data_IF_146760460196
#
_entry.id   IF_146760460196
#
_cell.length_a   1.000
_cell.length_b   1.000
_cell.length_c   1.000
_cell.angle_alpha   90.00
_cell.angle_beta   90.00
_cell.angle_gamma   90.00
#
_symmetry.space_group_name_H-M   'P 1'
#
loop_
_entity.id
_entity.type
_entity.pdbx_description
1 polymer ?
#
# COMPACT_ATOMS: atom_id res chain seq x y z
N UNK A 1 -2.69 43.24 31.38
CA UNK A 1 -1.51 43.79 31.66
C UNK A 1 -0.52 43.35 29.57
N UNK A 2 -0.86 45.02 29.08
CA UNK A 2 0.06 44.89 27.87
C UNK A 2 1.40 44.74 28.37
N UNK A 3 2.24 44.17 27.52
CA UNK A 3 3.66 43.76 27.81
C UNK A 3 4.29 45.12 26.75
N UNK A 4 4.91 45.94 26.55
CA UNK A 4 5.62 46.56 26.46
C UNK A 4 6.35 46.08 25.47
N UNK A 5 6.76 46.17 23.86
CA UNK A 5 7.61 45.76 23.15
C UNK A 5 8.92 46.56 23.16
N UNK A 6 9.52 46.08 24.15
CA UNK A 6 12.13 46.40 24.00
C UNK A 6 12.17 45.45 22.92
N UNK A 7 13.36 45.96 21.80
CA UNK A 7 13.51 45.46 21.43
C UNK A 7 14.21 44.41 21.41
N UNK A 8 14.07 43.33 21.46
CA UNK A 8 14.23 41.73 21.98
C UNK A 8 15.87 41.48 20.69
N UNK A 9 16.48 41.56 20.72
CA UNK A 9 17.62 41.16 19.95
C UNK A 9 17.95 40.35 20.63
N UNK A 10 17.37 38.97 19.76
CA UNK A 10 17.14 37.52 20.36
C UNK A 10 16.40 36.79 19.39
N UNK A 11 16.30 35.00 19.24
CA UNK A 11 15.24 34.52 18.50
C UNK A 11 14.07 34.79 19.05
N UNK A 12 13.33 35.22 18.20
CA UNK A 12 12.05 35.52 18.37
C UNK A 12 11.19 34.28 19.18
N UNK A 13 10.24 34.35 20.94
CA UNK A 13 9.47 33.62 21.03
C UNK A 13 8.63 32.97 20.20
N UNK A 14 8.42 31.79 20.68
CA UNK A 14 7.61 30.75 19.67
C UNK A 14 6.00 31.04 20.34
N UNK A 15 5.33 31.10 19.31
CA UNK A 15 3.51 31.42 19.89
C UNK A 15 3.23 30.70 20.74
N UNK A 16 3.39 28.88 20.59
CA UNK A 16 3.07 27.91 21.86
C UNK A 16 4.56 27.28 22.51
N UNK A 17 5.29 28.17 23.19
CA UNK A 17 6.58 27.27 23.61
C UNK A 17 6.02 25.96 24.99
N UNK A 18 6.77 25.16 24.44
CA UNK A 18 6.73 23.72 25.35
C UNK A 18 7.73 23.99 26.52
N UNK A 19 7.13 24.85 27.45
CA UNK A 19 7.35 24.68 29.05
C UNK A 19 7.18 24.26 29.61
N UNK A 20 6.25 23.11 29.95
CA UNK A 20 5.97 22.29 30.99
C UNK A 20 6.94 20.90 30.51
N UNK A 21 7.80 20.44 31.50
CA UNK A 21 8.71 19.31 31.70
C UNK A 21 8.17 18.36 32.44
N UNK A 22 8.24 16.87 32.08
CA UNK A 22 7.54 15.94 33.26
C UNK A 22 8.79 14.97 32.70
N UNK A 23 8.81 14.75 33.88
CA UNK A 23 9.83 13.11 34.07
C UNK A 23 9.36 12.24 34.52
N UNK A 24 9.67 10.63 34.23
CA UNK A 24 9.27 9.56 34.85
C UNK A 24 10.57 9.10 35.01
N UNK A 25 10.39 8.01 35.83
CA UNK A 25 11.78 6.96 36.01
C UNK A 25 11.26 5.93 35.63
N UNK A 26 12.04 4.93 34.83
CA UNK A 26 11.70 3.49 34.48
C UNK A 26 12.70 2.77 35.01
N UNK A 27 11.66 1.40 35.30
CA UNK A 27 12.71 0.00 36.03
C UNK A 27 13.80 -0.56 34.74
N UNK A 28 14.43 -1.52 35.03
CA UNK A 28 15.69 -2.09 33.70
C UNK A 28 14.40 -2.87 33.26
N UNK A 29 13.78 -3.74 33.44
CA UNK A 29 12.46 -4.04 32.53
C UNK A 29 11.37 -3.48 31.69
N UNK A 30 10.80 -2.23 32.31
CA UNK A 30 10.61 -1.01 31.36
C UNK A 30 11.78 -0.33 30.32
N UNK A 31 12.49 -0.20 30.82
CA UNK A 31 13.47 0.11 30.18
C UNK A 31 13.93 -0.18 28.54
N UNK A 32 13.72 -1.79 29.17
CA UNK A 32 14.35 -2.81 27.86
C UNK A 32 13.34 -2.57 26.83
N UNK A 33 11.59 -2.71 27.31
CA UNK A 33 10.99 -2.80 26.36
C UNK A 33 10.76 -1.32 25.87
N UNK A 34 11.09 -0.27 26.63
CA UNK A 34 10.96 0.96 26.21
C UNK A 34 11.97 1.30 24.79
N UNK A 35 13.20 0.28 24.95
CA UNK A 35 14.03 0.62 23.38
C UNK A 35 13.77 0.06 22.52
N UNK A 36 12.95 -1.37 22.86
CA UNK A 36 12.67 -1.93 21.73
C UNK A 36 11.57 -1.41 21.03
N UNK A 37 10.59 -0.82 21.49
CA UNK A 37 9.23 0.04 20.69
C UNK A 37 10.38 1.31 20.17
N UNK A 38 11.16 2.17 20.74
CA UNK A 38 11.94 3.33 19.87
C UNK A 38 12.59 2.34 18.85
N UNK A 39 13.43 1.52 19.44
CA UNK A 39 13.98 0.70 18.03
C UNK A 39 13.02 0.69 16.91
N UNK A 40 11.79 -0.19 17.14
CA UNK A 40 10.70 -0.16 15.68
C UNK A 40 9.95 0.78 15.57
N UNK A 41 9.75 1.35 16.11
CA UNK A 41 9.07 2.87 15.54
C UNK A 41 9.81 3.67 14.51
N UNK A 42 10.78 3.45 14.62
CA UNK A 42 11.53 4.40 13.52
C UNK A 42 11.55 6.07 14.05
N UNK A 43 11.27 6.60 15.29
CA UNK A 43 11.56 7.78 15.67
C UNK A 43 12.89 8.28 15.75
N UNK A 44 12.87 9.60 14.97
CA UNK A 44 14.14 10.19 15.47
C UNK A 44 13.86 10.68 16.94
N UNK A 45 13.38 10.43 17.59
CA UNK A 45 14.01 11.68 19.01
C UNK A 45 13.14 11.00 19.72
N UNK A 46 13.25 10.74 20.69
CA UNK A 46 12.81 10.02 22.09
C UNK A 46 11.70 11.02 22.31
N UNK A 47 11.94 12.31 22.48
CA UNK A 47 10.97 12.86 22.93
C UNK A 47 9.56 12.76 21.50
N UNK A 48 9.87 12.65 20.67
CA UNK A 48 8.83 12.57 19.60
C UNK A 48 8.20 11.34 19.78
N UNK A 49 8.78 10.42 20.11
CA UNK A 49 8.01 9.34 20.19
C UNK A 49 7.07 8.98 21.74
N UNK A 50 7.34 9.68 22.59
CA UNK A 50 7.24 9.45 24.00
C UNK A 50 6.03 10.28 23.97
N UNK A 51 5.92 11.87 23.42
CA UNK A 51 4.51 12.38 23.36
C UNK A 51 3.46 12.18 22.20
N UNK A 52 4.21 10.98 20.92
CA UNK A 52 2.99 10.24 19.83
C UNK A 52 2.25 8.87 20.87
N UNK A 53 3.47 8.33 21.81
CA UNK A 53 2.65 7.13 22.88
C UNK A 53 1.35 7.83 23.07
N UNK A 54 1.85 8.59 24.31
CA UNK A 54 1.09 9.11 25.34
C UNK A 54 -0.28 10.28 24.72
N UNK A 55 -0.25 10.43 23.48
CA UNK A 55 -0.94 11.65 23.44
C UNK A 55 -1.55 11.24 21.74
N UNK A 56 -1.05 10.25 20.81
CA UNK A 56 -1.74 9.75 20.13
C UNK A 56 -2.46 8.36 19.84
N UNK A 57 -2.62 8.26 21.16
CA UNK A 57 -3.93 6.62 21.58
C UNK A 57 -3.17 5.35 21.00
N UNK A 58 -1.99 5.19 20.54
CA UNK A 58 -1.42 3.98 20.08
C UNK A 58 -0.44 3.92 19.17
N UNK A 59 0.60 3.64 19.20
CA UNK A 59 1.83 3.18 18.65
C UNK A 59 1.38 1.87 17.95
N UNK A 60 0.72 1.96 16.52
CA UNK A 60 0.31 0.63 15.73
C UNK A 60 1.50 0.75 15.02
N UNK A 61 2.47 -0.03 15.36
CA UNK A 61 3.82 -0.64 14.55
C UNK A 61 3.69 -1.43 13.39
N UNK A 62 3.12 -1.12 12.59
CA UNK A 62 2.62 -1.76 11.55
C UNK A 62 4.12 -2.02 10.72
N UNK A 63 5.09 -3.42 11.10
CA UNK A 63 5.89 -4.20 10.27
C UNK A 63 5.64 -3.85 8.74
N UNK A 64 5.21 -2.90 7.80
CA UNK A 64 5.55 -3.51 6.45
C UNK A 64 6.28 -4.05 5.86
N UNK A 65 6.20 -5.57 5.86
CA UNK A 65 7.06 -6.31 4.99
C UNK A 65 6.96 -5.82 3.49
N UNK A 66 7.87 -5.12 2.80
CA UNK A 66 8.05 -4.59 1.37
C UNK A 66 7.89 -5.29 0.18
N UNK A 67 8.39 -6.78 0.88
CA UNK A 67 8.03 -7.51 -0.60
C UNK A 67 6.94 -7.75 -0.48
N UNK A 68 6.45 -8.08 0.38
CA UNK A 68 4.63 -8.59 0.77
C UNK A 68 3.85 -8.09 -0.15
N UNK A 69 3.81 -6.30 0.67
CA UNK A 69 3.30 -5.47 -0.49
C UNK A 69 3.78 -4.89 -1.86
N UNK A 70 4.53 -5.26 -2.35
CA UNK A 70 4.68 -5.20 -3.62
C UNK A 70 4.22 -6.15 -4.51
N UNK A 71 4.50 -7.40 -3.75
CA UNK A 71 3.21 -8.57 -4.45
C UNK A 71 1.73 -8.50 -4.43
N UNK A 72 1.54 -7.69 -3.42
CA UNK A 72 0.01 -7.56 -3.00
C UNK A 72 -0.66 -6.82 -4.45
N UNK A 73 0.44 -5.31 -4.72
CA UNK A 73 -0.20 -4.22 -5.50
C UNK A 73 0.31 -4.95 -6.97
N UNK A 74 1.15 -5.77 -7.32
CA UNK A 74 1.53 -6.83 -8.44
C UNK A 74 -0.08 -7.57 -8.78
N UNK A 75 -0.49 -8.25 -7.77
CA UNK A 75 -1.44 -9.10 -8.22
C UNK A 75 -3.01 -8.51 -8.28
N UNK A 76 -3.05 -7.45 -7.36
CA UNK A 76 -4.14 -6.36 -8.03
C UNK A 76 -4.27 -5.65 -9.21
N UNK A 77 -3.09 -5.31 -9.93
CA UNK A 77 -2.23 -4.79 -11.23
C UNK A 77 -3.07 -5.96 -12.39
N UNK A 78 -2.70 -7.31 -11.58
CA UNK A 78 -3.07 -7.94 -12.81
C UNK A 78 -4.49 -8.32 -12.70
N UNK A 79 -5.34 -8.22 -11.05
CA UNK A 79 -6.39 -8.46 -11.94
C UNK A 79 -7.28 -7.23 -12.47
N UNK A 80 -6.72 -6.35 -11.97
CA UNK A 80 -7.20 -5.41 -13.38
C UNK A 80 -7.26 -5.10 -14.77
N UNK A 81 -6.19 -6.08 -15.08
CA UNK A 81 -5.43 -6.08 -16.57
C UNK A 81 -7.01 -7.23 -16.58
N UNK A 82 -7.01 -8.12 -15.79
CA UNK A 82 -8.53 -9.20 -16.36
C UNK A 82 -9.74 -8.19 -17.03
N UNK A 83 -9.87 -7.57 -15.27
CA UNK A 83 -11.28 -6.54 -15.63
C UNK A 83 -11.14 -6.05 -17.26
N UNK A 84 -9.87 -5.02 -17.20
CA UNK A 84 -10.16 -4.14 -18.58
C UNK A 84 -10.01 -5.28 -19.92
N UNK A 85 -9.49 -6.46 -19.80
CA UNK A 85 -9.41 -7.32 -21.33
C UNK A 85 -11.28 -7.82 -21.32
N UNK A 86 -12.01 -8.08 -19.97
CA UNK A 86 -13.13 -8.53 -20.15
C UNK A 86 -14.24 -7.36 -20.79
N UNK A 87 -13.88 -6.26 -19.93
CA UNK A 87 -14.64 -4.76 -20.74
C UNK A 87 -14.57 -4.71 -21.90
N UNK A 88 -13.53 -4.88 -22.72
CA UNK A 88 -12.61 -4.75 -23.75
C UNK A 88 -13.96 -5.75 -24.64
N UNK A 89 -13.41 -6.85 -24.41
CA UNK A 89 -14.28 -7.80 -24.93
C UNK A 89 -15.76 -7.63 -25.20
N UNK A 90 -16.40 -7.29 -24.58
CA UNK A 90 -18.25 -6.95 -24.25
C UNK A 90 -18.03 -5.74 -25.01
N UNK A 91 -17.22 -4.73 -25.24
CA UNK A 91 -17.40 -3.78 -25.77
C UNK A 91 -17.27 -4.34 -27.58
N UNK A 92 -16.45 -4.88 -28.05
CA UNK A 92 -15.68 -5.12 -29.13
C UNK A 92 -17.27 -5.94 -29.57
N UNK A 93 -17.79 -7.19 -28.78
CA UNK A 93 -18.63 -8.38 -29.60
C UNK A 93 -20.56 -6.95 -29.43
N UNK A 94 -20.11 -6.19 -28.69
CA UNK A 94 -21.68 -5.03 -29.13
C UNK A 94 -21.22 -4.19 -30.09
N UNK A 95 -20.29 -3.54 -30.30
CA UNK A 95 -19.67 -3.32 -31.40
C UNK A 95 -20.02 -3.70 -32.82
N UNK A 96 -19.78 -5.07 -33.05
CA UNK A 96 -19.65 -6.25 -33.67
C UNK A 96 -21.54 -6.22 -34.35
N UNK A 97 -21.76 -6.19 -33.43
CA UNK A 97 -23.23 -6.74 -33.12
C UNK A 97 -23.86 -5.69 -34.31
N UNK A 98 -24.26 -4.19 -33.57
CA UNK A 98 -24.67 -3.24 -33.96
C UNK A 98 -24.42 -2.66 -35.04
N UNK A 99 -22.85 -2.47 -35.73
CA UNK A 99 -22.16 -1.35 -36.82
C UNK A 99 -22.04 -2.23 -37.79
N UNK A 100 -21.90 -3.48 -38.16
CA UNK A 100 -21.28 -4.20 -39.25
C UNK A 100 -22.06 -5.27 -39.74
N UNK A 101 -22.00 -5.66 -41.35
CA UNK A 101 -23.32 -6.25 -41.94
C UNK A 101 -22.27 -7.79 -41.55
N UNK A 102 -22.82 -8.81 -41.09
CA UNK A 102 -22.85 -10.11 -41.28
C UNK A 102 -21.86 -10.98 -41.25
N UNK A 103 -21.26 -10.88 -42.97
CA UNK A 103 -19.96 -11.57 -43.49
C UNK A 103 -18.78 -10.57 -42.47
N UNK A 104 -18.78 -9.49 -42.34
CA UNK A 104 -17.45 -8.74 -41.96
C UNK A 104 -17.62 -8.91 -40.70
N UNK A 105 -18.49 -8.86 -39.58
CA UNK A 105 -18.88 -9.26 -37.90
C UNK A 105 -18.08 -10.62 -37.86
N UNK A 106 -18.61 -11.63 -38.91
CA UNK A 106 -18.48 -12.85 -38.66
C UNK A 106 -16.57 -13.49 -38.71
N UNK A 107 -16.35 -12.48 -39.83
CA UNK A 107 -14.48 -12.31 -40.00
C UNK A 107 -13.97 -12.08 -39.00
N UNK A 108 -14.71 -10.39 -38.20
CA UNK A 108 -13.60 -10.32 -36.92
C UNK A 108 -13.95 -11.37 -36.07
N UNK A 109 -14.98 -11.49 -35.55
CA UNK A 109 -15.59 -12.66 -34.33
C UNK A 109 -14.36 -14.53 -34.49
N UNK A 110 -14.02 -14.20 -35.61
CA UNK A 110 -13.15 -15.80 -35.81
C UNK A 110 -11.98 -14.93 -35.16
N UNK A 111 -11.26 -13.91 -35.59
CA UNK A 111 -10.17 -13.06 -35.30
C UNK A 111 -10.02 -13.15 -33.69
N UNK A 112 -11.50 -12.72 -32.90
CA UNK A 112 -11.63 -12.79 -31.55
C UNK A 112 -11.31 -13.95 -31.08
N UNK A 113 -12.04 -15.15 -31.29
CA UNK A 113 -11.59 -16.19 -30.74
C UNK A 113 -10.43 -16.78 -31.13
N UNK A 114 -9.69 -16.71 -32.00
CA UNK A 114 -8.27 -17.27 -31.93
C UNK A 114 -7.89 -16.55 -30.69
N UNK A 115 -7.51 -14.89 -30.90
CA UNK A 115 -6.65 -14.04 -29.78
C UNK A 115 -7.53 -14.57 -28.37
N UNK A 116 -8.89 -14.78 -27.90
CA UNK A 116 -9.39 -15.53 -26.72
C UNK A 116 -8.80 -16.96 -26.32
N UNK A 117 -8.91 -17.87 -27.20
CA UNK A 117 -7.88 -19.08 -27.02
C UNK A 117 -6.48 -18.65 -26.69
N UNK A 118 -5.64 -18.03 -27.52
CA UNK A 118 -4.49 -17.46 -26.69
C UNK A 118 -3.96 -16.74 -25.67
N UNK A 119 -5.22 -16.13 -25.33
CA UNK A 119 -5.19 -15.87 -23.91
C UNK A 119 -5.59 -16.44 -22.83
N UNK A 120 -6.11 -18.08 -22.93
CA UNK A 120 -6.65 -18.94 -22.44
C UNK A 120 -5.62 -20.11 -22.12
N UNK A 121 -4.67 -20.29 -23.41
CA UNK A 121 -3.52 -20.65 -22.57
C UNK A 121 -2.50 -20.28 -22.09
N UNK A 122 -2.27 -18.94 -22.39
CA UNK A 122 -1.73 -17.93 -21.03
C UNK A 122 -1.96 -18.58 -19.93
N UNK A 123 -3.50 -17.75 -20.00
CA UNK A 123 -4.04 -18.07 -18.35
C UNK A 123 -3.85 -19.66 -17.73
N UNK A 124 -3.72 -20.83 -18.70
CA UNK A 124 -3.12 -22.35 -17.99
C UNK A 124 -2.33 -22.43 -17.57
N UNK A 125 -0.93 -21.59 -18.79
CA UNK A 125 0.28 -21.55 -18.20
C UNK A 125 0.42 -20.89 -16.66
N UNK A 126 -0.50 -19.68 -16.32
CA UNK A 126 0.48 -19.18 -15.23
C UNK A 126 -0.69 -19.93 -13.56
N UNK A 127 -1.65 -20.47 -14.34
CA UNK A 127 -2.18 -21.70 -13.15
C UNK A 127 -1.13 -22.85 -12.84
N UNK A 128 -0.65 -23.14 -13.80
CA UNK A 128 0.68 -24.21 -13.90
C UNK A 128 2.06 -23.84 -12.47
N UNK A 129 2.52 -22.94 -13.27
CA UNK A 129 3.54 -21.86 -12.45
C UNK A 129 3.08 -21.70 -11.37
N UNK A 130 1.83 -21.45 -11.14
CA UNK A 130 1.03 -20.88 -9.53
C UNK A 130 1.24 -22.29 -9.20
N UNK A 131 0.62 -23.52 -9.35
CA UNK A 131 0.66 -24.48 -8.42
C UNK A 131 1.95 -25.28 -8.52
N UNK A 132 3.11 -25.09 -9.22
CA UNK A 132 4.49 -25.37 -8.65
C UNK A 132 5.25 -24.61 -7.86
N UNK A 133 4.80 -23.41 -7.73
CA UNK A 133 5.46 -22.43 -6.91
C UNK A 133 5.05 -22.75 -5.11
N UNK A 134 3.49 -23.02 -5.59
CA UNK A 134 3.35 -23.73 -4.54
C UNK A 134 3.35 -24.99 -4.02
N UNK A 135 3.67 -25.97 -4.50
CA UNK A 135 4.51 -27.20 -4.35
C UNK A 135 5.97 -27.04 -3.66
N UNK A 136 6.34 -25.98 -4.18
CA UNK A 136 7.76 -25.96 -4.20
C UNK A 136 8.40 -25.36 -2.99
N UNK A 137 7.60 -24.26 -2.53
CA UNK A 137 7.69 -23.04 -1.77
C UNK A 137 6.54 -22.55 -0.49
N UNK A 138 5.67 -23.23 -0.90
CA UNK A 138 4.35 -23.16 0.01
C UNK A 138 3.90 -24.20 0.86
N UNK A 139 4.33 -25.82 0.41
CA UNK A 139 4.47 -27.01 1.43
C UNK A 139 5.42 -27.04 2.42
N UNK A 140 4.83 -26.88 3.81
CA UNK A 140 4.69 -27.32 4.93
C UNK A 140 4.57 -28.37 4.70
#
# INVERSE_FOLDING_TARGET
>A
MEKKTGTRTGRKSKSNPADRKYSFRLNAEENTKFEQLLAESGARDLTLFIKKSIFSGQIKVVKIDKATMDYYIKLTEFHRQFQAVGNNYNQVVRTLKNNFGEKRAMALLYRLEKLSIELMLVCKKVMVLTQEYERKWLQK
#
